data_IF_972963568062
#
_entry.id   IF_972963568062
#
_cell.length_a   1.000
_cell.length_b   1.000
_cell.length_c   1.000
_cell.angle_alpha   90.00
_cell.angle_beta   90.00
_cell.angle_gamma   90.00
#
_symmetry.space_group_name_H-M   'P 1'
#
loop_
_entity.id
_entity.type
_entity.pdbx_description
1 polymer ?
#
# COMPACT_ATOMS: atom_id res chain seq x y z
N UNK A 1 -1.48 9.79 -0.58
CA UNK A 1 -0.88 10.55 -1.61
C UNK A 1 -2.38 11.35 -1.89
N UNK A 2 -2.05 12.54 -2.26
CA UNK A 2 -3.28 13.67 -2.95
C UNK A 2 -2.71 14.17 -4.10
N UNK A 3 -3.78 14.19 -4.99
CA UNK A 3 -3.68 14.56 -6.64
C UNK A 3 -4.84 15.27 -6.74
N UNK A 4 -4.91 16.78 -6.78
CA UNK A 4 -5.03 17.57 -7.04
C UNK A 4 -5.22 18.68 -8.07
N UNK A 5 -5.57 18.77 -9.24
CA UNK A 5 -5.38 19.71 -10.62
C UNK A 5 -3.94 19.18 -10.93
N UNK A 6 -3.05 20.34 -10.77
CA UNK A 6 -1.70 20.18 -11.55
C UNK A 6 -0.68 20.07 -9.86
N UNK A 7 -1.11 20.04 -9.15
CA UNK A 7 -0.32 19.84 -7.32
C UNK A 7 -0.74 18.38 -7.35
N UNK A 8 0.27 17.39 -6.62
CA UNK A 8 0.31 16.47 -5.71
C UNK A 8 1.42 16.49 -4.43
N UNK A 9 0.61 16.23 -3.58
CA UNK A 9 1.14 16.19 -2.03
C UNK A 9 1.69 15.04 -1.55
N UNK A 10 2.23 14.90 -0.66
CA UNK A 10 2.19 13.39 -0.08
C UNK A 10 1.91 13.49 1.49
N UNK A 11 1.00 13.02 2.38
CA UNK A 11 1.35 13.11 3.24
C UNK A 11 1.89 11.99 4.32
N UNK A 12 3.16 11.97 4.85
CA UNK A 12 3.75 11.37 5.41
C UNK A 12 4.26 11.21 6.70
N UNK A 13 2.89 10.00 7.19
CA UNK A 13 3.54 9.49 8.88
C UNK A 13 5.08 9.68 9.01
N UNK A 14 4.87 10.55 10.24
CA UNK A 14 6.10 10.30 11.44
C UNK A 14 6.71 8.95 11.93
N UNK A 15 5.70 8.29 12.32
CA UNK A 15 5.60 7.32 13.32
C UNK A 15 5.28 5.87 12.16
N UNK A 16 5.73 4.66 13.10
CA UNK A 16 5.57 3.56 12.10
C UNK A 16 5.40 2.92 13.62
N UNK A 17 4.85 1.52 13.41
CA UNK A 17 4.06 0.35 14.28
C UNK A 17 4.87 0.16 15.89
N UNK A 18 6.63 0.91 15.39
CA UNK A 18 7.99 0.19 16.57
C UNK A 18 7.65 1.48 17.45
N UNK A 19 7.82 2.38 16.80
CA UNK A 19 8.16 3.97 17.11
C UNK A 19 6.69 5.00 18.17
N UNK A 20 7.27 6.20 18.47
CA UNK A 20 6.11 6.71 19.29
C UNK A 20 6.53 7.89 18.58
N UNK A 21 7.03 8.48 17.70
CA UNK A 21 6.87 10.17 16.80
C UNK A 21 5.77 10.31 16.62
N UNK A 22 5.78 11.29 16.85
CA UNK A 22 4.53 12.20 16.35
C UNK A 22 3.95 13.08 15.44
N UNK A 23 3.06 13.29 15.05
CA UNK A 23 3.22 14.10 13.30
C UNK A 23 2.72 13.21 12.22
N UNK A 24 2.81 14.32 10.64
CA UNK A 24 2.24 13.84 9.78
C UNK A 24 3.29 15.04 8.74
N UNK A 25 4.09 15.04 8.34
CA UNK A 25 4.81 15.91 7.23
C UNK A 25 3.53 16.21 5.79
N UNK A 26 3.72 17.15 5.64
CA UNK A 26 2.34 17.48 4.54
C UNK A 26 3.55 17.82 3.56
N UNK A 27 4.19 17.15 2.61
CA UNK A 27 5.02 17.68 1.42
C UNK A 27 4.70 18.30 0.00
N UNK A 28 4.64 18.88 -0.13
CA UNK A 28 4.23 19.54 -1.75
C UNK A 28 4.95 19.28 -2.59
N UNK A 29 4.81 17.74 -3.21
CA UNK A 29 5.94 17.30 -4.22
C UNK A 29 5.96 17.58 -5.69
N UNK A 30 4.61 18.01 -6.10
CA UNK A 30 4.79 18.58 -7.27
C UNK A 30 3.81 19.79 -7.46
N UNK A 31 4.26 20.51 -8.17
CA UNK A 31 3.27 22.05 -8.72
C UNK A 31 3.00 21.87 -9.84
N UNK A 32 2.33 22.65 -10.96
CA UNK A 32 2.35 23.09 -12.48
C UNK A 32 3.70 23.61 -12.47
N UNK A 33 5.00 23.78 -11.63
CA UNK A 33 6.32 24.19 -12.34
C UNK A 33 7.05 23.05 -12.19
N UNK A 34 6.95 22.29 -11.85
CA UNK A 34 7.16 20.83 -12.21
C UNK A 34 7.41 19.52 -10.69
N UNK A 35 8.37 18.71 -10.75
CA UNK A 35 8.62 18.24 -9.44
C UNK A 35 9.26 18.84 -8.28
N UNK A 36 9.19 18.77 -7.27
CA UNK A 36 10.02 19.10 -6.20
C UNK A 36 9.59 21.02 -5.80
N UNK A 37 8.67 21.25 -6.86
CA UNK A 37 8.14 22.74 -6.54
C UNK A 37 6.80 23.14 -6.06
N UNK A 38 6.42 22.40 -5.15
CA UNK A 38 4.68 22.45 -4.66
C UNK A 38 5.02 23.54 -3.35
N UNK A 39 5.83 23.69 -2.70
CA UNK A 39 6.52 24.96 -1.67
C UNK A 39 7.02 24.28 -0.29
N UNK A 40 7.16 24.56 1.11
CA UNK A 40 7.70 24.14 1.89
C UNK A 40 7.23 22.77 2.40
N UNK A 41 7.71 22.10 3.12
CA UNK A 41 6.57 20.84 3.82
C UNK A 41 6.15 21.61 5.03
N UNK A 42 5.20 21.02 5.77
CA UNK A 42 4.61 21.67 6.85
C UNK A 42 4.11 20.52 8.06
N UNK A 43 4.56 20.31 9.16
CA UNK A 43 4.20 19.14 10.04
C UNK A 43 2.23 19.50 10.79
N UNK A 44 1.76 18.45 10.28
CA UNK A 44 0.70 18.17 11.18
C UNK A 44 1.00 17.89 12.38
N UNK A 45 0.69 18.32 13.63
CA UNK A 45 0.56 17.59 14.77
C UNK A 45 -0.51 17.05 15.28
N UNK A 46 0.08 15.55 15.91
CA UNK A 46 -0.99 14.30 15.87
C UNK A 46 -0.77 13.81 17.43
N UNK A 47 -1.52 13.62 18.16
CA UNK A 47 -1.62 13.26 19.60
C UNK A 47 -1.13 11.81 19.43
N UNK A 48 -1.01 11.06 18.73
CA UNK A 48 -0.60 9.74 18.86
C UNK A 48 0.74 9.56 17.39
N UNK A 49 1.33 8.62 17.39
CA UNK A 49 2.42 8.33 15.98
C UNK A 49 1.05 7.87 14.99
N UNK A 50 1.20 8.60 14.46
CA UNK A 50 0.37 7.90 13.26
C UNK A 50 1.37 7.70 12.06
N UNK A 51 1.19 6.14 11.70
CA UNK A 51 1.20 5.24 10.79
C UNK A 51 0.90 5.24 9.56
N UNK A 52 -0.45 5.34 8.85
CA UNK A 52 -0.51 5.55 7.39
C UNK A 52 -1.71 6.46 6.93
N UNK A 53 -1.35 7.36 5.89
CA UNK A 53 -2.56 8.30 5.21
C UNK A 53 -2.71 7.93 3.87
N UNK A 54 -4.00 8.14 3.95
CA UNK A 54 -4.66 7.92 2.48
C UNK A 54 -5.60 8.99 2.32
N UNK A 55 -5.62 9.65 0.53
CA UNK A 55 -5.97 11.03 0.70
C UNK A 55 -7.17 10.48 -0.45
N UNK A 56 -8.51 11.14 -0.36
CA UNK A 56 -9.60 11.12 -1.25
C UNK A 56 -9.09 12.78 -2.13
N UNK A 57 -8.65 12.55 -3.91
CA UNK A 57 -8.06 13.26 -4.04
C UNK A 57 -9.46 14.20 -4.98
N UNK A 58 -10.97 13.55 -4.96
CA UNK A 58 -11.77 14.13 -4.84
C UNK A 58 -12.44 15.36 -4.68
N UNK A 59 -12.22 15.01 -3.38
CA UNK A 59 -12.17 16.02 -2.00
C UNK A 59 -11.30 16.52 -1.85
N UNK A 60 -10.24 16.58 -1.39
CA UNK A 60 -9.49 17.02 -0.97
C UNK A 60 -8.83 16.45 0.55
N UNK A 61 -9.57 15.87 1.33
CA UNK A 61 -9.20 14.94 2.07
C UNK A 61 -8.60 14.12 2.66
N UNK A 62 -7.88 14.20 3.06
CA UNK A 62 -6.56 12.83 3.98
C UNK A 62 -6.96 12.71 5.13
N UNK A 63 -7.17 10.69 5.27
CA UNK A 63 -7.24 10.68 6.30
C UNK A 63 -5.87 9.35 6.82
N UNK A 64 -5.85 10.24 8.06
CA UNK A 64 -4.20 9.16 8.51
C UNK A 64 -4.91 8.65 10.10
N UNK A 65 -4.14 7.03 10.46
CA UNK A 65 -4.47 6.30 11.56
C UNK A 65 -3.05 6.57 12.03
N UNK A 66 -3.33 6.43 13.08
CA UNK A 66 -2.17 5.95 14.39
C UNK A 66 -2.19 4.38 15.04
N UNK A 67 -1.22 4.23 15.71
CA UNK A 67 -1.45 2.84 16.32
C UNK A 67 -2.03 2.63 17.44
N UNK A 68 -2.88 3.33 18.13
CA UNK A 68 -3.85 3.17 18.54
C UNK A 68 -4.82 3.39 17.79
N UNK A 69 -6.28 3.68 18.30
CA UNK A 69 -8.07 4.18 17.75
C UNK A 69 -7.77 5.47 17.51
N UNK A 70 -7.21 6.73 17.04
CA UNK A 70 -7.10 7.59 16.69
C UNK A 70 -7.25 7.60 15.02
N UNK A 71 -8.36 8.38 14.70
CA UNK A 71 -8.12 8.72 12.89
C UNK A 71 -8.25 10.42 12.64
N UNK A 72 -7.13 10.56 12.23
CA UNK A 72 -7.16 12.10 12.19
C UNK A 72 -7.49 12.05 10.13
N UNK A 73 -8.50 13.63 10.30
CA UNK A 73 -9.01 13.85 9.44
C UNK A 73 -8.13 15.11 8.87
N UNK A 74 -7.76 15.58 7.72
CA UNK A 74 -6.79 16.73 7.02
C UNK A 74 -7.64 16.83 6.12
N UNK A 75 -7.62 18.43 6.34
CA UNK A 75 -7.40 19.05 4.87
C UNK A 75 -6.39 20.80 4.89
N UNK A 76 -5.44 20.24 3.69
CA UNK A 76 -4.26 20.83 3.42
C UNK A 76 -3.44 20.76 4.37
N UNK A 77 -3.10 21.44 5.33
CA UNK A 77 -2.44 21.11 6.59
C UNK A 77 -2.72 21.31 7.92
N UNK A 78 -4.23 21.45 7.73
CA UNK A 78 -4.92 21.68 8.72
C UNK A 78 -5.40 20.11 9.36
N UNK A 79 -5.25 19.73 11.11
CA UNK A 79 -6.06 19.17 11.49
C UNK A 79 -7.54 19.07 11.74
N UNK A 80 -8.47 18.32 11.29
CA UNK A 80 -9.78 18.94 11.05
C UNK A 80 -10.92 18.35 12.31
N UNK A 81 -10.21 17.16 12.37
CA UNK A 81 -10.78 15.94 13.64
C UNK A 81 -10.01 15.11 13.93
N UNK A 82 -10.17 14.54 15.02
CA UNK A 82 -9.70 13.60 15.49
C UNK A 82 -11.18 12.44 16.06
N UNK A 83 -11.08 11.27 15.23
CA UNK A 83 -11.83 10.47 15.95
C UNK A 83 -11.49 9.07 16.45
N UNK A 84 -12.20 8.21 16.26
CA UNK A 84 -11.74 7.06 17.49
C UNK A 84 -12.53 5.98 16.52
N UNK A 85 -12.08 4.97 16.11
CA UNK A 85 -12.05 3.83 15.16
C UNK A 85 -12.97 2.55 16.24
N UNK A 86 -13.49 1.76 15.50
CA UNK A 86 -14.00 0.27 16.36
C UNK A 86 -12.78 -0.73 16.42
N UNK A 87 -11.51 -0.16 16.90
CA UNK A 87 -10.81 -1.26 16.65
C UNK A 87 -10.62 -1.43 18.93
N UNK A 88 -10.76 -2.66 18.79
CA UNK A 88 -10.72 -3.27 20.55
C UNK A 88 -9.93 -4.39 20.70
N UNK A 89 -9.10 -4.16 19.83
CA UNK A 89 -7.88 -5.63 20.26
C UNK A 89 -6.33 -5.08 19.56
N UNK A 90 -5.35 -5.72 19.25
CA UNK A 90 -4.01 -5.26 18.57
C UNK A 90 -4.10 -6.52 17.38
N UNK A 91 -3.55 -6.26 16.49
CA UNK A 91 -2.94 -7.16 15.27
C UNK A 91 -1.67 -6.93 15.83
N UNK A 92 -0.71 -8.07 15.30
CA UNK A 92 0.17 -7.90 15.45
C UNK A 92 0.97 -8.47 14.24
N UNK A 93 2.29 -8.23 13.65
CA UNK A 93 2.92 -8.72 12.21
C UNK A 93 4.68 -8.68 12.83
N UNK A 94 5.16 -8.98 11.56
CA UNK A 94 6.39 -9.09 11.94
C UNK A 94 7.24 -8.21 12.12
N UNK A 95 6.50 -6.88 11.69
CA UNK A 95 7.13 -5.04 11.63
C UNK A 95 6.56 -4.65 12.85
N UNK A 96 5.60 -5.15 13.58
CA UNK A 96 5.31 -3.99 15.20
C UNK A 96 3.47 -4.82 15.12
N UNK A 97 3.15 -3.73 16.10
CA UNK A 97 1.69 -4.15 16.79
C UNK A 97 0.72 -2.88 16.41
N UNK A 98 -0.30 -3.00 16.08
CA UNK A 98 -1.35 -1.68 15.94
C UNK A 98 -2.83 -1.93 16.41
N UNK A 99 -3.56 -0.90 16.30
CA UNK A 99 -5.23 -0.89 16.78
C UNK A 99 -5.68 -0.57 15.47
N UNK A 100 -4.97 0.76 14.75
CA UNK A 100 -5.31 1.28 13.40
C UNK A 100 -3.96 0.36 12.80
N UNK A 101 -3.74 -0.51 11.62
CA UNK A 101 -2.94 -1.14 11.32
C UNK A 101 -2.53 -0.40 9.87
N UNK A 102 -3.56 0.06 9.16
CA UNK A 102 -2.91 0.97 7.99
C UNK A 102 -4.73 1.89 7.28
N UNK A 103 -4.86 2.61 6.32
CA UNK A 103 -5.86 3.13 6.14
C UNK A 103 -5.86 3.53 4.16
N UNK A 104 -6.72 2.83 3.48
CA UNK A 104 -6.87 3.20 2.27
C UNK A 104 -8.35 3.95 1.86
N UNK A 105 -8.26 5.23 0.92
CA UNK A 105 -9.27 5.64 0.54
C UNK A 105 -9.64 5.65 -0.78
N UNK A 106 -11.33 5.18 -0.48
CA UNK A 106 -11.38 4.80 -1.94
C UNK A 106 -12.21 6.14 -2.63
N UNK A 107 -12.08 6.91 -3.03
CA UNK A 107 -12.35 8.03 -3.89
C UNK A 107 -13.54 8.06 -4.35
N UNK A 108 -13.82 6.89 -5.19
CA UNK A 108 -15.24 6.78 -6.00
C UNK A 108 -16.60 6.68 -5.07
N UNK A 109 -16.45 5.86 -3.73
CA UNK A 109 -17.19 6.01 -3.06
C UNK A 109 -17.71 6.99 -1.50
N UNK A 110 -16.43 7.77 -1.66
CA UNK A 110 -15.84 8.97 -0.53
C UNK A 110 -16.16 8.26 0.68
N UNK A 111 -15.18 7.32 1.26
CA UNK A 111 -15.11 6.60 2.22
C UNK A 111 -13.42 5.64 2.40
N UNK A 112 -12.96 5.82 3.80
CA UNK A 112 -11.65 5.43 4.27
C UNK A 112 -12.08 4.08 4.46
N UNK A 113 -11.21 2.81 4.11
CA UNK A 113 -10.94 1.65 4.61
C UNK A 113 -9.90 1.63 5.33
N UNK A 114 -9.74 1.33 6.77
CA UNK A 114 -9.35 1.52 8.41
C UNK A 114 -9.13 -0.03 8.25
N UNK A 115 -8.06 -1.05 8.44
CA UNK A 115 -7.87 -2.55 9.02
C UNK A 115 -7.62 -1.97 10.35
N UNK A 116 -7.90 -2.94 11.52
CA UNK A 116 -8.12 -2.67 12.52
C UNK A 116 -7.87 -3.71 13.21
N UNK A 117 -7.72 -3.48 14.67
CA UNK A 117 -7.34 -4.93 15.93
C UNK A 117 -8.79 -5.05 16.12
N UNK A 118 -9.18 -6.48 16.27
CA UNK A 118 -10.62 -6.71 16.07
C UNK A 118 -10.27 -8.12 17.21
N UNK A 119 -11.36 -8.24 18.60
CA UNK A 119 -11.53 -9.48 19.07
C UNK A 119 -12.11 -10.35 18.76
N UNK A 120 -13.25 -10.33 18.47
CA UNK A 120 -14.67 -11.00 18.35
C UNK A 120 -14.39 -11.27 16.55
N UNK A 121 -14.20 -12.67 16.24
CA UNK A 121 -13.69 -12.81 14.59
C UNK A 121 -12.34 -12.40 14.03
N UNK A 122 -11.55 -11.36 14.94
CA UNK A 122 -10.09 -11.25 14.34
C UNK A 122 -9.04 -12.45 14.51
N UNK A 123 -8.03 -11.94 14.38
CA UNK A 123 -7.29 -10.85 15.25
C UNK A 123 -7.86 -9.59 14.44
N UNK A 124 -8.11 -9.35 12.93
CA UNK A 124 -8.11 -8.19 12.27
C UNK A 124 -9.32 -7.63 11.80
N UNK A 125 -9.49 -7.04 11.01
CA UNK A 125 -10.79 -6.97 10.52
C UNK A 125 -10.67 -5.37 9.72
N UNK A 126 -11.60 -5.06 9.38
CA UNK A 126 -12.11 -3.64 8.52
C UNK A 126 -13.39 -2.80 8.67
N UNK A 127 -13.03 -1.78 8.77
CA UNK A 127 -14.00 -0.78 9.17
C UNK A 127 -13.88 0.58 7.96
N UNK A 128 -15.35 0.32 7.52
CA UNK A 128 -15.23 2.24 6.70
C UNK A 128 -15.79 3.72 7.59
N UNK A 129 -14.96 3.81 7.29
CA UNK A 129 -15.27 5.55 7.59
C UNK A 129 -15.85 6.33 6.46
N UNK A 130 -17.25 6.68 6.12
CA UNK A 130 -17.88 7.75 5.53
C UNK A 130 -17.38 9.16 6.18
N UNK A 131 -16.87 9.62 4.39
CA UNK A 131 -15.98 10.73 4.36
C UNK A 131 -17.28 12.11 4.36
N UNK A 132 -18.61 12.21 4.52
CA UNK A 132 -19.60 12.87 4.20
C UNK A 132 -19.44 13.63 4.88
N UNK A 133 -20.61 15.14 5.11
CA UNK A 133 -20.79 15.69 6.12
C UNK A 133 -20.75 15.75 7.49
N UNK A 134 -20.83 14.48 7.56
CA UNK A 134 -20.32 13.99 9.26
C UNK A 134 -20.02 12.89 9.21
N UNK A 135 -18.44 12.72 9.28
CA UNK A 135 -17.88 11.57 9.54
C UNK A 135 -18.45 10.35 10.45
N UNK A 136 -18.50 9.17 9.88
CA UNK A 136 -18.96 8.37 10.45
C UNK A 136 -18.74 6.84 10.41
N UNK A 137 -18.58 6.02 11.20
CA UNK A 137 -17.92 4.50 11.22
C UNK A 137 -19.03 3.82 10.93
N UNK A 138 -18.57 2.80 10.03
CA UNK A 138 -19.76 1.89 9.58
C UNK A 138 -18.98 0.21 10.62
N UNK A 139 -19.90 -0.48 11.09
CA UNK A 139 -19.81 -1.28 11.53
C UNK A 139 -18.76 -2.31 11.00
N UNK A 140 -17.55 -2.61 12.18
CA UNK A 140 -16.47 -3.52 11.54
C UNK A 140 -16.91 -4.63 11.06
N UNK A 141 -15.83 -5.15 9.70
CA UNK A 141 -15.66 -6.35 9.03
C UNK A 141 -15.04 -7.37 9.85
N UNK A 142 -15.31 -8.32 10.41
CA UNK A 142 -14.19 -9.55 11.08
C UNK A 142 -13.53 -10.32 9.61
N UNK A 143 -11.75 -10.16 9.73
CA UNK A 143 -11.46 -10.86 8.64
C UNK A 143 -11.27 -12.14 9.09
N UNK A 144 -11.26 -12.94 10.12
CA UNK A 144 -11.29 -14.12 10.66
C UNK A 144 -10.03 -14.81 10.64
N UNK A 145 -8.91 -13.36 10.50
CA UNK A 145 -6.89 -13.69 10.68
C UNK A 145 -6.86 -12.47 10.45
N UNK A 146 -5.16 -12.30 10.85
CA UNK A 146 -4.93 -10.99 10.08
C UNK A 146 -5.50 -9.91 9.01
N UNK A 147 -5.13 -9.04 8.78
CA UNK A 147 -5.19 -8.43 7.58
C UNK A 147 -3.61 -8.01 6.98
N UNK A 148 -3.87 -7.32 5.96
CA UNK A 148 -2.58 -6.73 5.24
C UNK A 148 -2.06 -6.13 5.73
N UNK A 149 -1.22 -5.73 5.63
CA UNK A 149 0.09 -4.58 6.44
C UNK A 149 -0.28 -3.21 5.62
N UNK A 150 -0.05 -3.62 4.25
CA UNK A 150 -0.85 -2.34 3.61
C UNK A 150 -1.94 -3.16 2.63
N UNK A 151 -3.42 -2.73 2.54
CA UNK A 151 -4.23 -3.04 2.08
C UNK A 151 -4.42 -2.40 0.74
N UNK A 152 -5.06 -3.16 0.02
CA UNK A 152 -5.53 -2.27 -1.73
C UNK A 152 -7.12 -2.39 -1.57
N UNK A 153 -7.46 -1.48 -2.30
CA UNK A 153 -9.08 -1.66 -2.77
C UNK A 153 -8.87 -1.42 -4.03
N UNK A 154 -9.87 -2.17 -4.45
CA UNK A 154 -10.59 -2.38 -6.24
C UNK A 154 -12.09 -1.66 -5.95
N UNK A 155 -11.67 -0.16 -6.58
CA UNK A 155 -12.99 0.42 -6.77
C UNK A 155 -13.65 -0.39 -8.22
N UNK A 156 -13.19 -1.12 -8.89
CA UNK A 156 -13.85 -1.49 -9.72
C UNK A 156 -14.54 -2.58 -9.69
N UNK A 157 -14.57 -3.56 -9.19
CA UNK A 157 -14.38 -4.88 -8.76
C UNK A 157 -15.52 -4.58 -7.36
N UNK A 158 -15.18 -3.65 -6.60
CA UNK A 158 -15.36 -3.62 -5.35
C UNK A 158 -15.13 -4.70 -4.11
N UNK A 159 -13.30 -5.17 -4.23
CA UNK A 159 -13.05 -5.83 -3.85
C UNK A 159 -12.02 -5.43 -2.44
N UNK A 160 -11.68 -5.65 -1.23
CA UNK A 160 -11.24 -5.12 -0.44
C UNK A 160 -9.55 -6.49 -1.13
N UNK A 161 -8.72 -5.97 -1.00
CA UNK A 161 -7.34 -6.99 -1.38
C UNK A 161 -6.43 -6.74 -0.18
N UNK A 162 -6.36 -8.17 0.49
CA UNK A 162 -5.57 -8.21 2.01
C UNK A 162 -5.22 -9.56 1.88
N UNK A 163 -3.90 -9.42 1.12
CA UNK A 163 -2.67 -10.79 1.68
C UNK A 163 -2.53 -10.92 3.01
N UNK A 164 -2.01 -11.94 3.87
CA UNK A 164 -1.27 -11.68 4.97
C UNK A 164 0.01 -12.70 5.43
N UNK A 165 0.54 -12.58 6.77
CA UNK A 165 1.55 -13.15 7.38
C UNK A 165 1.01 -15.00 7.15
N UNK A 166 -0.19 -15.29 7.15
CA UNK A 166 -0.63 -16.59 7.25
C UNK A 166 -0.77 -17.07 6.25
N UNK A 167 0.23 -16.51 5.19
CA UNK A 167 0.07 -17.51 3.80
C UNK A 167 -1.67 -17.50 3.09
N UNK A 168 -2.42 -16.35 3.31
CA UNK A 168 -3.48 -16.14 2.33
C UNK A 168 -3.88 -14.69 1.65
N UNK A 169 -3.99 -14.80 0.86
CA UNK A 169 -4.67 -13.84 0.00
C UNK A 169 -6.13 -13.88 0.54
N UNK A 170 -6.65 -12.70 1.12
CA UNK A 170 -7.76 -12.59 1.46
C UNK A 170 -8.46 -11.76 0.46
N UNK A 171 -9.56 -11.56 0.21
CA UNK A 171 -10.51 -11.01 -0.88
C UNK A 171 -11.86 -10.59 -0.36
N UNK A 172 -12.30 -9.32 0.01
CA UNK A 172 -13.66 -9.00 0.56
C UNK A 172 -14.40 -8.39 -0.07
N UNK A 173 -15.86 -9.32 -0.98
CA UNK A 173 -16.39 -8.78 -1.66
C UNK A 173 -17.67 -7.51 -1.09
N UNK A 174 -17.23 -6.80 -1.03
CA UNK A 174 -18.11 -5.27 -0.52
C UNK A 174 -18.68 -4.55 -1.50
N UNK A 175 -19.28 -5.27 -2.52
CA UNK A 175 -20.45 -4.71 -3.52
C UNK A 175 -21.96 -5.48 -2.97
N UNK A 176 -21.29 -6.31 -2.25
CA UNK A 176 -22.73 -6.86 -1.57
C UNK A 176 -22.94 -6.39 -0.15
N UNK A 177 -24.10 -6.79 0.68
CA UNK A 177 -24.63 -6.37 2.09
C UNK A 177 -24.93 -7.55 2.74
N UNK A 178 -24.28 -8.39 3.66
CA UNK A 178 -23.46 -7.78 4.52
C UNK A 178 -22.47 -8.29 3.25
N UNK A 179 -21.12 -7.95 3.55
CA UNK A 179 -19.79 -7.83 2.44
C UNK A 179 -19.19 -9.26 3.04
N UNK A 180 -18.65 -9.99 1.91
CA UNK A 180 -18.47 -11.28 1.93
C UNK A 180 -16.67 -11.81 2.03
N UNK A 181 -16.42 -12.93 2.87
CA UNK A 181 -14.74 -13.07 2.37
C UNK A 181 -14.11 -14.04 1.67
N UNK A 182 -13.70 -14.05 1.27
CA UNK A 182 -13.15 -15.48 0.79
C UNK A 182 -11.78 -15.03 0.98
N UNK A 183 -10.88 -16.45 1.07
CA UNK A 183 -9.78 -16.98 1.48
C UNK A 183 -9.32 -17.24 0.01
N UNK A 184 -7.66 -16.95 -0.61
CA UNK A 184 -6.89 -18.27 -1.32
C UNK A 184 -5.86 -18.65 -0.56
N UNK A 185 -6.04 -20.41 0.08
CA UNK A 185 -5.08 -20.93 0.77
C UNK A 185 -4.49 -22.01 0.13
N UNK A 186 -4.79 -21.88 -1.75
CA UNK A 186 -4.15 -22.98 -2.43
C UNK A 186 -2.59 -22.45 -2.82
N UNK A 187 -1.76 -21.07 -2.47
CA UNK A 187 -0.60 -21.42 -2.59
C UNK A 187 0.07 -21.76 -0.92
N UNK A 188 -0.47 -22.19 -0.16
CA UNK A 188 0.41 -22.74 0.97
C UNK A 188 1.12 -24.24 0.70
N UNK A 189 0.87 -24.60 -0.61
CA UNK A 189 1.48 -26.38 -1.07
C UNK A 189 2.52 -25.86 -1.67
N UNK A 190 3.39 -24.28 -1.73
CA UNK A 190 4.48 -24.26 -2.70
C UNK A 190 5.55 -23.70 -1.76
N UNK A 191 5.88 -23.57 -0.66
CA UNK A 191 6.43 -22.40 0.12
C UNK A 191 5.83 -21.59 1.00
N UNK A 192 5.25 -21.74 1.88
CA UNK A 192 4.57 -20.80 2.69
C UNK A 192 4.96 -19.15 2.76
N UNK A 193 4.50 -18.30 1.93
CA UNK A 193 4.83 -17.19 1.68
C UNK A 193 4.62 -16.08 2.74
N UNK A 194 5.67 -15.52 3.30
CA UNK A 194 5.05 -14.53 4.16
C UNK A 194 4.11 -13.08 3.46
N UNK A 195 2.93 -13.24 3.08
CA UNK A 195 2.52 -12.03 2.69
C UNK A 195 2.85 -10.96 3.28
N UNK A 196 2.78 -9.56 2.35
CA UNK A 196 3.00 -8.62 3.23
C UNK A 196 2.07 -7.13 3.18
N UNK A 197 1.77 -6.65 1.95
CA UNK A 197 1.09 -5.80 0.89
C UNK A 197 0.94 -5.63 -0.14
N UNK A 198 -0.76 -5.31 -0.77
CA UNK A 198 -1.25 -5.57 -1.82
C UNK A 198 -1.37 -4.84 -2.57
N UNK A 199 -1.36 -5.18 -3.57
CA UNK A 199 -1.47 -3.81 -4.94
C UNK A 199 -2.21 -4.62 -6.37
N UNK A 200 -2.52 -3.35 -6.86
CA UNK A 200 -3.48 -4.22 -7.93
C UNK A 200 -3.09 -2.75 -9.47
N UNK A 201 -3.12 -3.25 -10.40
CA UNK A 201 -3.41 -2.48 -11.78
C UNK A 201 -5.21 -2.82 -11.45
N UNK A 202 -6.33 -2.13 -11.22
CA UNK A 202 -6.99 -2.07 -11.48
C UNK A 202 -8.30 -2.01 -12.96
N UNK A 203 -7.02 -1.81 -13.66
CA UNK A 203 -7.60 -1.56 -15.18
C UNK A 203 -7.52 -2.42 -15.84
N UNK A 204 -6.67 -3.77 -15.30
CA UNK A 204 -6.06 -4.99 -15.82
C UNK A 204 -7.15 -6.00 -14.84
N UNK A 205 -6.98 -6.03 -13.58
CA UNK A 205 -7.62 -6.66 -12.82
C UNK A 205 -6.59 -7.48 -12.05
N UNK A 206 -5.11 -7.22 -12.87
CA UNK A 206 -3.87 -7.95 -12.12
C UNK A 206 -3.51 -7.57 -10.42
N UNK A 207 -3.67 -8.04 -9.62
CA UNK A 207 -3.33 -8.09 -8.49
C UNK A 207 -2.04 -9.04 -7.67
N UNK A 208 -1.39 -8.35 -6.88
CA UNK A 208 0.10 -8.58 -6.44
C UNK A 208 -0.21 -8.63 -4.73
N UNK A 209 0.94 -9.62 -4.43
CA UNK A 209 1.43 -9.58 -3.46
C UNK A 209 2.75 -9.75 -2.71
N UNK A 210 3.56 -8.44 -1.98
CA UNK A 210 4.81 -9.18 -1.68
C UNK A 210 4.98 -10.45 -0.89
N UNK A 211 6.23 -10.92 -1.15
CA UNK A 211 6.40 -12.15 -0.24
C UNK A 211 7.60 -11.73 0.52
N UNK A 212 7.51 -11.14 1.88
CA UNK A 212 8.56 -10.94 2.85
C UNK A 212 9.78 -11.49 3.11
N UNK A 213 10.89 -11.21 2.86
CA UNK A 213 11.86 -12.16 3.49
C UNK A 213 12.77 -12.76 2.10
N UNK A 214 12.01 -12.45 0.82
CA UNK A 214 12.12 -13.19 -0.48
C UNK A 214 12.29 -11.95 -1.74
N UNK A 215 12.90 -12.45 -2.63
CA UNK A 215 12.66 -11.60 -4.17
C UNK A 215 11.24 -12.12 -4.49
N UNK A 216 10.41 -12.41 -3.94
CA UNK A 216 8.95 -12.87 -4.86
C UNK A 216 8.06 -12.22 -4.87
N UNK A 217 7.12 -12.25 -5.93
CA UNK A 217 5.73 -11.40 -5.81
C UNK A 217 5.00 -12.82 -6.31
N UNK A 218 3.82 -12.53 -5.38
CA UNK A 218 2.56 -13.10 -5.71
C UNK A 218 1.76 -12.20 -7.07
N UNK A 219 1.38 -13.26 -8.13
CA UNK A 219 1.16 -11.93 -9.48
C UNK A 219 -0.21 -13.08 -9.87
N UNK A 220 -1.46 -12.52 -9.77
CA UNK A 220 -3.02 -13.35 -10.24
C UNK A 220 -3.66 -12.61 -11.21
N UNK A 221 -4.72 -12.83 -11.63
CA UNK A 221 -5.76 -12.21 -12.35
C UNK A 221 -7.12 -12.42 -12.33
N UNK A 222 -7.24 -11.32 -11.32
CA UNK A 222 -8.59 -11.39 -10.27
C UNK A 222 -10.26 -11.18 -11.78
N UNK A 223 -9.66 -10.75 -13.10
CA UNK A 223 -10.75 -10.87 -14.10
C UNK A 223 -11.30 -12.51 -14.58
N UNK A 224 -10.64 -13.69 -13.86
CA UNK A 224 -10.78 -14.76 -13.97
C UNK A 224 -10.90 -15.64 -12.68
N UNK A 225 -11.05 -15.23 -11.62
CA UNK A 225 -11.39 -15.43 -10.36
C UNK A 225 -12.79 -15.86 -9.95
N UNK A 226 -12.65 -17.42 -9.35
CA UNK A 226 -13.70 -18.52 -9.00
C UNK A 226 -13.88 -18.11 -7.85
N UNK A 227 -15.75 -17.71 -7.20
CA UNK A 227 -15.40 -17.74 -5.88
C UNK A 227 -16.28 -18.70 -5.50
N UNK A 228 -15.82 -19.48 -3.87
CA UNK A 228 -17.02 -20.55 -3.77
C UNK A 228 -17.39 -20.30 -2.29
N UNK A 229 -18.77 -20.08 -2.16
CA UNK A 229 -19.32 -19.59 -0.88
C UNK A 229 -18.54 -20.27 0.34
N UNK A 230 -18.52 -19.95 1.26
CA UNK A 230 -18.69 -20.81 2.25
C UNK A 230 -19.95 -21.98 2.84
N UNK A 231 -19.47 -22.60 3.32
CA UNK A 231 -20.87 -23.89 3.75
C UNK A 231 -21.28 -23.39 4.77
N UNK A 232 -22.61 -23.11 4.88
CA UNK A 232 -23.70 -22.46 5.82
C UNK A 232 -23.25 -23.21 7.23
N UNK A 233 -22.85 -22.09 7.99
CA UNK A 233 -22.31 -22.56 9.31
C UNK A 233 -23.24 -23.56 10.20
N UNK A 234 -23.03 -24.84 10.49
CA UNK A 234 -23.61 -25.07 11.71
C UNK A 234 -24.19 -24.21 12.79
N UNK A 235 -25.23 -24.57 13.13
CA UNK A 235 -26.16 -24.10 14.45
C UNK A 235 -24.72 -23.63 15.83
N UNK A 236 -24.41 -22.41 16.10
CA UNK A 236 -23.63 -21.84 17.07
C UNK A 236 -21.94 -22.08 16.43
N UNK A 237 -21.57 -22.43 14.97
CA UNK A 237 -20.28 -22.06 14.37
C UNK A 237 -20.31 -20.78 14.37
N UNK A 238 -19.36 -20.41 13.96
CA UNK A 238 -18.71 -19.09 13.53
C UNK A 238 -18.52 -19.28 12.00
N UNK A 239 -19.34 -18.44 11.37
CA UNK A 239 -18.94 -17.95 10.25
C UNK A 239 -17.67 -18.03 9.29
N UNK A 240 -17.34 -19.03 8.67
CA UNK A 240 -15.74 -19.17 7.92
C UNK A 240 -16.23 -18.65 6.61
N UNK A 241 -14.70 -17.84 5.86
CA UNK A 241 -14.97 -17.35 4.98
C UNK A 241 -14.94 -18.24 3.64
N UNK A 242 -15.36 -18.01 2.64
CA UNK A 242 -15.72 -19.06 1.35
C UNK A 242 -14.03 -19.35 0.84
N UNK A 243 -13.80 -19.44 -0.61
CA UNK A 243 -12.83 -20.01 -0.72
C UNK A 243 -12.76 -18.79 -2.24
N UNK A 244 -11.59 -18.83 -3.15
CA UNK A 244 -11.10 -18.16 -4.00
C UNK A 244 -10.06 -19.18 -5.12
N UNK A 245 -10.40 -18.56 -6.08
CA UNK A 245 -9.02 -18.81 -7.17
C UNK A 245 -8.67 -18.29 -8.60
N UNK A 246 -7.88 -18.18 -8.87
CA UNK A 246 -7.80 -17.90 -10.08
C UNK A 246 -6.23 -18.04 -10.67
N UNK A 247 -6.08 -18.27 -11.84
CA UNK A 247 -4.65 -18.18 -12.43
C UNK A 247 -3.73 -17.21 -11.96
N UNK A 248 -2.57 -17.70 -11.27
CA UNK A 248 -1.64 -17.07 -10.60
C UNK A 248 -0.20 -18.11 -10.18
N UNK A 249 1.00 -17.23 -9.62
CA UNK A 249 1.74 -17.45 -9.66
C UNK A 249 2.77 -16.73 -8.48
N UNK A 250 3.33 -17.74 -7.57
CA UNK A 250 4.90 -16.96 -7.42
C UNK A 250 5.80 -16.35 -8.16
N UNK A 251 6.20 -15.11 -8.70
CA UNK A 251 7.01 -15.13 -9.62
C UNK A 251 8.80 -14.83 -8.76
N UNK A 252 9.78 -15.05 -9.02
CA UNK A 252 10.95 -14.86 -8.67
C UNK A 252 11.66 -14.23 -9.34
N UNK A 253 12.43 -12.97 -8.61
CA UNK A 253 13.36 -11.88 -8.84
C UNK A 253 14.50 -12.02 -8.22
N UNK A 254 15.64 -12.89 -8.57
CA UNK A 254 17.00 -12.49 -8.07
C UNK A 254 17.46 -11.27 -7.37
N UNK A 255 17.08 -10.41 -8.28
CA UNK A 255 17.85 -9.22 -8.07
C UNK A 255 16.93 -8.34 -6.80
N UNK A 256 15.74 -8.97 -6.31
CA UNK A 256 15.15 -8.40 -5.45
C UNK A 256 15.74 -8.97 -4.23
N UNK A 257 16.67 -10.27 -4.00
CA UNK A 257 17.33 -10.91 -3.26
C UNK A 257 17.89 -9.84 -2.04
N UNK A 258 18.36 -8.87 -2.67
CA UNK A 258 19.51 -7.63 -1.98
C UNK A 258 18.34 -6.41 -0.87
N UNK A 259 17.16 -6.55 -1.60
CA UNK A 259 16.18 -5.72 -0.73
C UNK A 259 16.29 -5.88 1.24
N UNK A 260 16.32 -5.13 1.44
CA UNK A 260 16.10 -4.96 3.13
C UNK A 260 15.14 -5.91 3.73
N UNK A 261 15.24 -7.24 4.16
CA UNK A 261 13.63 -8.06 4.50
C UNK A 261 13.31 -8.44 3.39
N UNK A 262 13.98 -8.24 2.16
CA UNK A 262 13.22 -9.07 0.70
C UNK A 262 12.07 -7.81 0.20
N UNK A 263 10.82 -8.65 -0.27
CA UNK A 263 10.03 -7.62 -0.67
C UNK A 263 8.76 -7.31 0.48
N UNK A 264 8.50 -6.22 0.58
CA UNK A 264 7.69 -5.61 1.58
C UNK A 264 7.01 -4.87 1.31
N UNK A 265 7.01 -3.41 0.88
CA UNK A 265 5.86 -2.66 0.58
C UNK A 265 5.78 -2.65 -1.53
N UNK A 266 4.64 -2.56 -1.56
CA UNK A 266 4.46 -2.32 -3.03
C UNK A 266 3.42 -1.55 -3.35
N UNK A 267 3.46 -0.66 -4.60
CA UNK A 267 2.57 0.35 -5.17
C UNK A 267 2.29 0.30 -6.32
N UNK A 268 1.11 0.15 -7.17
CA UNK A 268 0.87 0.30 -8.11
C UNK A 268 0.34 2.23 -8.62
N UNK A 269 1.09 2.46 -9.53
CA UNK A 269 0.66 4.29 -10.14
C UNK A 269 -0.76 3.67 -11.27
N UNK A 270 -1.61 4.26 -10.68
CA UNK A 270 -2.72 3.77 -11.30
C UNK A 270 -3.34 3.86 -12.80
N UNK A 271 -3.46 2.87 -13.71
CA UNK A 271 -3.47 2.86 -15.18
C UNK A 271 -2.70 3.10 -15.81
N UNK A 272 -1.41 2.63 -15.32
CA UNK A 272 0.20 2.77 -16.40
C UNK A 272 0.42 1.57 -15.71
N UNK A 273 0.42 0.28 -15.17
CA UNK A 273 0.58 -0.93 -15.61
C UNK A 273 2.11 -0.97 -14.56
N UNK A 274 2.36 0.18 -14.10
CA UNK A 274 3.76 -0.08 -13.81
C UNK A 274 3.71 0.14 -11.87
N UNK A 275 4.70 -0.42 -10.93
CA UNK A 275 4.17 -0.62 -10.00
C UNK A 275 5.76 -0.57 -9.70
N UNK A 276 5.87 -0.03 -8.13
CA UNK A 276 7.53 0.08 -7.04
C UNK A 276 7.29 -0.92 -6.03
N UNK A 277 8.29 -1.68 -5.81
CA UNK A 277 8.30 -2.35 -5.07
C UNK A 277 9.51 -2.11 -3.84
N UNK A 278 9.50 -1.82 -2.84
CA UNK A 278 10.48 -2.14 -1.76
C UNK A 278 10.65 -2.76 -0.17
N UNK A 279 11.97 -3.05 -0.21
CA UNK A 279 12.21 -3.53 0.97
C UNK A 279 11.90 -2.50 2.49
N UNK A 280 12.04 -3.24 3.51
CA UNK A 280 11.63 -2.35 4.73
C UNK A 280 12.76 -2.13 5.65
N UNK A 281 12.63 -1.82 6.77
CA UNK A 281 13.64 -1.59 8.11
C UNK A 281 15.39 -1.33 7.57
N UNK A 282 14.62 -0.02 5.95
CA UNK A 282 16.00 0.53 6.03
C UNK A 282 16.47 -0.54 4.59
N UNK A 283 18.01 0.23 4.42
CA UNK A 283 18.27 -0.23 2.92
C UNK A 283 17.88 0.97 1.95
N UNK A 284 18.33 0.66 0.77
CA UNK A 284 18.16 1.13 -0.60
C UNK A 284 18.08 0.92 -1.83
N UNK A 285 17.70 -0.42 -2.14
CA UNK A 285 18.06 -1.19 -3.15
C UNK A 285 16.03 -1.44 -3.52
N UNK A 286 16.03 -0.96 -4.56
CA UNK A 286 14.41 -0.83 -4.43
C UNK A 286 14.01 -1.46 -5.74
N UNK A 287 13.05 -1.66 -5.81
CA UNK A 287 12.38 -2.32 -8.09
C UNK A 287 11.37 -1.72 -8.33
N UNK A 288 11.48 -2.10 -9.58
CA UNK A 288 9.74 -1.34 -10.31
C UNK A 288 10.30 -2.67 -11.41
N UNK A 289 8.44 -2.82 -11.27
CA UNK A 289 7.64 -3.42 -12.29
C UNK A 289 7.05 -2.79 -13.46
N UNK A 290 6.66 -4.05 -14.54
CA UNK A 290 5.82 -3.37 -15.41
C UNK A 290 4.88 -4.59 -15.80
N UNK A 291 3.78 -4.72 -15.13
CA UNK A 291 2.51 -5.59 -15.20
C UNK A 291 2.16 -6.22 -16.94
N UNK A 292 1.52 -7.17 -17.26
CA UNK A 292 0.85 -6.92 -18.45
C UNK A 292 0.03 -6.13 -18.79
N UNK A 293 -0.44 -5.52 -20.11
CA UNK A 293 -1.66 -4.47 -20.06
C UNK A 293 -2.73 -4.59 -20.44
N UNK A 294 -3.15 -6.74 -20.38
CA UNK A 294 -3.74 -7.00 -20.52
C UNK A 294 -4.04 -8.12 -19.77
N UNK A 295 -5.36 -8.67 -19.48
CA UNK A 295 -5.95 -10.08 -18.63
C UNK A 295 -6.74 -10.85 -19.02
N UNK A 296 -7.08 -11.73 -19.01
CA UNK A 296 -8.07 -12.73 -19.29
C UNK A 296 -7.47 -13.96 -19.50
N UNK A 297 -6.20 -14.21 -19.80
CA UNK A 297 -5.86 -15.07 -20.70
C UNK A 297 -4.84 -16.11 -20.05
N UNK A 298 -5.19 -17.12 -18.85
CA UNK A 298 -4.36 -17.39 -17.80
C UNK A 298 -3.57 -16.78 -16.93
N UNK A 299 -2.18 -17.45 -16.64
CA UNK A 299 -1.49 -17.34 -15.47
C UNK A 299 -0.77 -15.79 -15.77
N UNK A 300 -1.19 -14.75 -14.87
CA UNK A 300 -0.45 -14.12 -15.74
C UNK A 300 1.41 -13.70 -15.09
N UNK A 301 2.24 -13.04 -15.74
CA UNK A 301 3.36 -12.62 -15.33
C UNK A 301 3.92 -11.15 -15.64
N UNK A 302 5.13 -10.87 -14.43
CA UNK A 302 5.60 -9.33 -15.21
C UNK A 302 6.19 -9.37 -16.35
N UNK A 303 6.16 -8.43 -16.95
CA UNK A 303 6.70 -8.12 -18.55
C UNK A 303 8.17 -8.08 -18.53
N UNK A 304 8.60 -6.65 -17.43
CA UNK A 304 9.57 -6.26 -17.20
C UNK A 304 9.91 -5.87 -15.48
N UNK A 305 11.33 -6.05 -15.42
CA UNK A 305 11.61 -5.31 -14.19
C UNK A 305 13.00 -4.77 -14.29
N UNK A 306 12.89 -4.06 -12.99
CA UNK A 306 14.62 -3.58 -12.50
C UNK A 306 14.75 -3.08 -11.29
N UNK A 307 15.86 -4.10 -10.60
CA UNK A 307 16.32 -2.91 -9.31
C UNK A 307 17.17 -2.43 -9.50
N UNK A 308 17.04 -0.89 -8.92
CA UNK A 308 18.01 -0.11 -8.55
C UNK A 308 18.18 0.67 -6.99
N UNK A 309 19.54 1.05 -7.45
CA UNK A 309 20.01 1.87 -6.45
C UNK A 309 19.65 2.94 -5.85
N UNK A 310 19.00 3.87 -4.85
CA UNK A 310 18.39 4.65 -4.35
C UNK A 310 19.68 5.79 -3.83
N UNK A 311 19.84 7.05 -4.78
CA UNK A 311 20.78 7.14 -4.51
C UNK A 311 20.96 8.33 -2.81
N UNK A 312 21.98 8.81 -2.36
CA UNK A 312 22.05 9.20 -1.24
C UNK A 312 21.79 10.69 -1.36
N UNK A 313 20.97 11.03 -0.44
CA UNK A 313 20.15 11.95 -0.22
C UNK A 313 20.70 13.35 -0.79
N UNK A 314 20.23 14.98 -0.84
CA UNK A 314 21.09 15.91 -0.97
C UNK A 314 21.92 16.29 -0.14
N UNK A 315 22.10 15.77 1.08
CA UNK A 315 22.62 16.27 2.30
C UNK A 315 23.82 14.54 2.45
N UNK A 316 23.80 13.80 1.90
CA UNK A 316 24.93 13.10 1.47
C UNK A 316 24.58 11.54 1.94
N UNK A 317 23.75 11.48 3.13
CA UNK A 317 22.93 10.47 3.82
C UNK A 317 22.92 9.26 3.01
N UNK A 318 22.77 8.36 3.23
CA UNK A 318 22.71 6.76 1.95
C UNK A 318 21.07 7.19 2.10
N UNK A 319 20.44 6.58 1.48
CA UNK A 319 19.44 6.42 1.66
C UNK A 319 18.88 5.23 2.35
N UNK A 320 17.73 5.08 3.35
CA UNK A 320 17.38 4.10 4.21
C UNK A 320 15.92 4.22 4.21
N UNK A 321 15.16 3.24 3.45
CA UNK A 321 13.82 3.05 3.18
C UNK A 321 13.10 3.03 4.90
N UNK A 322 12.08 3.37 4.99
CA UNK A 322 11.43 3.34 6.30
C UNK A 322 10.65 1.90 6.38
N UNK A 323 9.71 1.82 7.70
CA UNK A 323 9.68 0.78 8.46
C UNK A 323 7.82 0.56 7.97
N UNK A 324 7.04 -0.48 8.96
CA UNK A 324 5.78 -0.13 8.77
C UNK A 324 4.83 0.32 9.78
N UNK A 325 4.33 0.85 9.25
CA UNK A 325 3.40 -0.02 7.71
C UNK A 325 4.23 0.78 6.33
N UNK A 326 4.31 -0.17 5.41
CA UNK A 326 5.19 0.16 3.99
C UNK A 326 5.60 1.64 3.70
N UNK A 327 6.61 2.37 3.70
CA UNK A 327 6.82 3.96 3.22
C UNK A 327 6.36 4.29 2.07
N UNK A 328 5.81 3.26 1.15
CA UNK A 328 5.80 3.58 -0.45
C UNK A 328 4.15 3.56 -0.85
N UNK A 329 4.36 4.85 -2.25
CA UNK A 329 3.29 4.16 -2.76
C UNK A 329 2.98 4.94 -3.74
N UNK A 330 2.26 5.16 -4.71
CA UNK A 330 2.76 5.72 -6.42
C UNK A 330 1.54 6.80 -7.24
N UNK A 331 1.48 7.51 -8.41
CA UNK A 331 0.46 8.13 -8.49
C UNK A 331 1.20 8.36 -9.96
N UNK A 332 0.34 9.00 -10.74
CA UNK A 332 0.60 9.25 -12.06
C UNK A 332 0.37 11.23 -12.38
N UNK A 333 1.64 11.17 -12.44
CA UNK A 333 2.11 12.66 -12.72
C UNK A 333 1.29 13.68 -13.28
N UNK A 334 0.25 14.80 -12.64
CA UNK A 334 -1.04 15.79 -12.93
C UNK A 334 -0.24 16.73 -14.27
N UNK A 335 1.07 16.84 -14.35
CA UNK A 335 1.44 17.77 -15.40
C UNK A 335 2.74 16.71 -16.32
N UNK A 336 2.84 15.76 -16.21
CA UNK A 336 3.76 14.92 -16.91
C UNK A 336 2.78 13.63 -17.49
N UNK A 337 2.03 13.11 -16.84
CA UNK A 337 1.39 11.72 -17.09
C UNK A 337 2.03 10.65 -17.03
N UNK A 338 3.80 10.97 -16.58
CA UNK A 338 5.03 9.60 -15.52
C UNK A 338 4.36 8.98 -14.69
N UNK A 339 4.29 7.77 -14.75
CA UNK A 339 4.15 6.83 -13.41
C UNK A 339 5.46 7.12 -12.44
N UNK A 340 4.79 7.98 -11.29
CA UNK A 340 5.81 8.26 -10.35
C UNK A 340 5.69 7.23 -9.05
N UNK A 341 6.90 6.56 -8.78
CA UNK A 341 6.91 5.89 -7.42
C UNK A 341 7.25 6.72 -6.63
N UNK A 342 6.55 6.93 -5.11
CA UNK A 342 7.51 8.12 -4.14
C UNK A 342 7.71 6.85 -2.79
N UNK A 343 8.78 7.02 -2.03
CA UNK A 343 9.27 6.19 -0.88
C UNK A 343 9.94 7.42 0.27
N UNK A 344 9.70 6.76 1.06
CA UNK A 344 9.97 7.82 2.27
C UNK A 344 10.87 6.69 3.42
N UNK A 345 11.89 8.22 3.97
CA UNK A 345 13.12 7.34 4.37
C UNK A 345 12.64 7.26 6.03
N UNK A 346 13.57 6.26 7.02
CA UNK A 346 13.72 5.98 8.11
C UNK A 346 13.75 7.42 8.79
N UNK A 347 14.91 7.94 8.24
CA UNK A 347 14.96 9.23 9.26
C UNK A 347 14.43 10.55 9.12
N UNK A 348 13.22 10.22 8.31
CA UNK A 348 12.17 11.45 7.87
C UNK A 348 12.45 12.68 7.60
N UNK A 349 13.67 12.74 6.49
CA UNK A 349 14.42 13.84 5.92
C UNK A 349 13.75 14.12 4.72
N UNK A 350 14.02 12.97 3.48
CA UNK A 350 13.31 13.17 2.51
C UNK A 350 12.60 12.09 2.10
N UNK A 351 11.49 12.59 1.11
CA UNK A 351 10.50 11.72 0.02
C UNK A 351 11.42 11.84 -1.40
N UNK A 352 11.67 10.45 -1.97
CA UNK A 352 12.12 10.04 -2.97
C UNK A 352 11.49 10.13 -4.26
N UNK A 353 11.05 11.24 -5.09
CA UNK A 353 10.38 10.84 -6.57
C UNK A 353 11.04 9.67 -7.59
N UNK A 354 10.36 8.63 -7.94
CA UNK A 354 11.47 7.74 -8.59
C UNK A 354 10.14 7.89 -9.85
N UNK A 355 11.12 8.11 -11.74
CA UNK A 355 10.80 7.72 -12.83
C UNK A 355 10.69 6.04 -13.28
N UNK A 356 9.43 5.70 -12.64
CA UNK A 356 9.52 4.44 -12.84
C UNK A 356 9.53 3.83 -14.18
N UNK A 357 9.06 4.17 -15.33
CA UNK A 357 9.44 4.06 -16.99
C UNK A 357 11.23 4.51 -17.31
N UNK A 358 11.07 5.45 -16.78
CA UNK A 358 12.41 6.07 -16.86
C UNK A 358 13.38 5.23 -16.31
N UNK A 359 13.03 4.42 -15.37
CA UNK A 359 13.93 3.41 -14.99
C UNK A 359 14.02 1.88 -15.70
N UNK A 360 13.08 1.41 -15.82
CA UNK A 360 13.09 0.42 -16.64
C UNK A 360 13.61 0.82 -17.95
N UNK A 361 13.52 2.27 -18.48
CA UNK A 361 14.64 2.26 -19.78
C UNK A 361 16.17 2.59 -19.66
N UNK A 362 16.59 2.76 -18.59
CA UNK A 362 17.70 2.66 -17.89
C UNK A 362 18.98 2.04 -18.15
N UNK A 363 19.95 2.29 -18.82
CA UNK A 363 21.19 1.26 -19.52
C UNK A 363 21.07 0.17 -17.69
N UNK A 364 21.50 -0.53 -18.11
CA UNK A 364 21.64 -1.84 -16.89
C UNK A 364 21.94 -2.98 -17.53
N UNK A 365 22.32 -4.07 -16.14
CA UNK A 365 23.29 -5.11 -16.56
C UNK A 365 22.26 -6.32 -16.19
N UNK A 366 22.11 -7.23 -17.15
CA UNK A 366 20.65 -7.96 -16.34
C UNK A 366 19.59 -6.69 -16.44
N UNK A 367 18.61 -7.24 -15.54
CA UNK A 367 18.08 -6.75 -14.72
C UNK A 367 18.06 -5.54 -13.47
N UNK A 368 19.56 -5.32 -13.61
CA UNK A 368 20.01 -4.43 -12.58
C UNK A 368 20.15 -2.68 -13.22
N UNK A 369 19.85 -1.80 -12.71
CA UNK A 369 20.37 -0.52 -13.38
C UNK A 369 21.83 -0.12 -12.85
N UNK A 370 22.47 0.62 -13.93
CA UNK A 370 23.84 0.49 -13.89
C UNK A 370 23.81 1.94 -12.42
N UNK A 371 24.94 1.58 -12.05
CA UNK A 371 25.17 2.99 -10.86
C UNK A 371 26.02 3.42 -11.67
N UNK A 372 26.42 4.85 -11.71
CA UNK A 372 25.21 6.00 -10.81
C UNK A 372 23.94 6.03 -12.17
N UNK A 373 22.82 6.35 -11.33
CA UNK A 373 21.56 6.25 -12.11
C UNK A 373 21.59 7.37 -12.62
N UNK A 374 21.33 7.66 -14.31
CA UNK A 374 20.65 8.39 -14.88
C UNK A 374 20.28 9.49 -14.55
N UNK A 375 20.55 10.72 -14.75
CA UNK A 375 20.33 12.26 -13.72
C UNK A 375 18.48 12.33 -13.71
N UNK A 376 17.83 12.32 -13.15
CA UNK A 376 16.10 12.96 -13.03
C UNK A 376 15.64 11.76 -12.81
N UNK A 377 16.30 10.50 -12.89
CA UNK A 377 15.20 9.32 -12.11
C UNK A 377 14.62 9.04 -11.28
N UNK A 378 15.72 9.64 -9.96
CA UNK A 378 15.15 10.03 -8.92
C UNK A 378 15.52 11.57 -8.24
N UNK A 379 14.58 12.27 -7.52
CA UNK A 379 14.05 13.76 -7.24
C UNK A 379 13.83 13.33 -5.99
N UNK A 380 14.89 14.02 -5.24
CA UNK A 380 14.51 14.26 -3.58
C UNK A 380 13.65 15.49 -3.20
N UNK A 381 12.54 15.61 -2.27
CA UNK A 381 12.07 16.98 -2.11
C UNK A 381 11.66 16.37 -0.19
N UNK A 382 12.42 17.80 0.06
CA UNK A 382 12.52 17.56 1.68
C UNK A 382 11.52 17.56 1.80
N UNK A 383 11.32 16.52 3.48
CA UNK A 383 10.49 16.25 4.34
C UNK A 383 9.76 17.11 5.84
#
# INVERSE_FOLDING_TARGET
>A
MLVQGTNATAYVPLGNWEDSTTGINVVPIESKSGLGTGGSPALVATAHAANSCSSNSATGQTVCVANNTDVYLINGTTLASTLTSGANSTMSFSGGDCQNCGVVVDSTLNKALITIGLETGGPGGYQFLDLGGTPAFEAPIPAGGETSEDVSIDPVRHLILSPNEQSNYQLVNIGVSPATLFNNTSLESTSFPTFDSAAEDCTTGIALSTDEGTGNLFITDLTQATFTPAAAPSPGATPSPGTWSAPGQLQSFPEFADFSAGTCGIAVAPGTHLAIVTGEFGGNVEGVIQLPSTSGSGTPAVVDWVSFTVPSDPTGVVWDEGFDPHTVTAYVSPNTSKALGILGNSSNTFVAIVDMAGLLSAPRTGHVVNNPLPAGLVTFVPQ
#
